data_IF_079833770974
#
_entry.id   IF_079833770974
#
_cell.length_a   1.000
_cell.length_b   1.000
_cell.length_c   1.000
_cell.angle_alpha   90.00
_cell.angle_beta   90.00
_cell.angle_gamma   90.00
#
_symmetry.space_group_name_H-M   'P 1'
#
loop_
_entity.id
_entity.type
_entity.pdbx_description
1 polymer ?
#
# COMPACT_ATOMS: atom_id res chain seq x y z
N UNK A 1 -32.52 13.93 10.07
CA UNK A 1 -30.61 14.06 9.84
C UNK A 1 -29.84 12.71 10.11
N UNK A 2 -29.46 12.57 9.31
CA UNK A 2 -28.76 11.21 9.28
C UNK A 2 -27.35 11.66 8.82
N UNK A 3 -26.33 12.04 9.57
CA UNK A 3 -25.11 11.93 9.56
C UNK A 3 -24.32 10.05 9.71
N UNK A 4 -24.74 9.78 8.75
CA UNK A 4 -23.91 8.13 8.47
C UNK A 4 -22.68 7.88 9.28
N UNK A 5 -22.23 7.88 10.40
CA UNK A 5 -20.90 7.77 11.10
C UNK A 5 -20.19 6.84 9.54
N UNK A 6 -19.36 7.49 9.25
CA UNK A 6 -18.33 7.49 8.53
C UNK A 6 -17.41 6.33 9.56
N UNK A 7 -17.57 6.65 10.67
CA UNK A 7 -16.51 6.16 11.97
C UNK A 7 -17.11 4.82 12.74
N UNK A 8 -18.41 4.20 12.34
CA UNK A 8 -18.31 3.30 13.26
C UNK A 8 -18.60 1.50 12.25
N UNK A 9 -17.90 1.71 11.13
CA UNK A 9 -17.85 0.84 10.84
C UNK A 9 -16.56 -0.08 11.38
N UNK A 10 -17.24 -0.79 12.30
CA UNK A 10 -16.36 -2.06 12.82
C UNK A 10 -15.32 -2.75 11.97
N UNK A 11 -13.91 -2.38 11.81
CA UNK A 11 -13.02 -2.95 11.20
C UNK A 11 -12.39 -3.53 11.88
N UNK A 12 -12.14 -5.00 11.68
CA UNK A 12 -11.56 -6.48 11.96
C UNK A 12 -10.13 -5.75 12.17
N UNK A 13 -9.29 -6.13 13.54
CA UNK A 13 -7.78 -5.75 13.55
C UNK A 13 -7.23 -6.44 12.12
N UNK A 14 -7.41 -7.51 11.32
CA UNK A 14 -7.04 -7.84 10.19
C UNK A 14 -7.24 -6.52 8.88
N UNK A 15 -8.11 -6.10 8.83
CA UNK A 15 -8.92 -4.92 8.06
C UNK A 15 -7.51 -3.62 8.76
N UNK A 16 -7.52 -3.54 9.77
CA UNK A 16 -7.00 -2.26 10.39
C UNK A 16 -5.08 -2.26 10.37
N UNK A 17 -5.18 -3.58 10.13
CA UNK A 17 -3.77 -3.78 10.72
C UNK A 17 -2.57 -4.54 9.38
N UNK A 18 -3.91 -4.81 9.17
CA UNK A 18 -3.28 -5.41 7.41
C UNK A 18 -3.59 -5.19 6.34
N UNK A 19 -4.63 -4.66 5.87
CA UNK A 19 -5.80 -4.99 4.79
C UNK A 19 -5.51 -3.13 4.37
N UNK A 20 -5.82 -2.56 5.54
CA UNK A 20 -5.11 -0.36 5.34
C UNK A 20 -4.15 -0.45 4.94
N UNK A 21 -3.16 -0.75 5.76
CA UNK A 21 -1.38 -1.07 5.75
C UNK A 21 -0.93 -1.48 4.47
N UNK A 22 -1.83 -2.35 4.03
CA UNK A 22 -1.50 -3.40 2.54
C UNK A 22 -1.78 -1.96 1.45
N UNK A 23 -3.21 -1.54 1.51
CA UNK A 23 -3.57 -1.22 0.84
C UNK A 23 -2.40 0.53 0.73
N UNK A 24 -2.48 1.02 1.63
CA UNK A 24 -0.84 2.28 1.95
C UNK A 24 0.33 1.71 0.93
N UNK A 25 1.02 0.68 1.33
CA UNK A 25 2.29 0.01 0.45
C UNK A 25 1.97 0.06 -0.74
N UNK A 26 1.12 -0.40 -1.15
CA UNK A 26 0.38 -0.04 -2.58
C UNK A 26 0.59 1.28 -2.97
N UNK A 27 -0.07 2.05 -2.79
CA UNK A 27 -0.34 3.31 -3.15
C UNK A 27 0.92 4.35 -2.91
N UNK A 28 1.72 3.87 -1.99
CA UNK A 28 3.45 4.57 -1.60
C UNK A 28 4.16 4.18 -2.99
N UNK A 29 4.12 2.83 -2.92
CA UNK A 29 4.66 2.32 -4.12
C UNK A 29 4.68 3.06 -5.67
N UNK A 30 2.89 3.23 -5.57
CA UNK A 30 2.84 4.15 -6.71
C UNK A 30 3.42 5.95 -7.14
N UNK A 31 3.19 6.05 -6.13
CA UNK A 31 4.12 7.69 -5.54
C UNK A 31 5.06 7.79 -5.74
N UNK A 32 5.83 6.61 -5.27
CA UNK A 32 7.21 5.94 -5.13
C UNK A 32 7.67 5.26 -6.38
N UNK A 33 7.27 5.29 -7.25
CA UNK A 33 7.67 4.62 -9.02
C UNK A 33 8.50 4.22 -9.40
N UNK A 34 9.23 6.23 -9.63
CA UNK A 34 10.52 6.30 -9.89
C UNK A 34 11.51 5.71 -9.03
N UNK A 35 11.37 5.49 -7.98
CA UNK A 35 12.73 5.29 -6.61
C UNK A 35 12.14 3.48 -7.19
N UNK A 36 11.27 2.87 -7.61
CA UNK A 36 11.13 1.36 -7.07
C UNK A 36 11.67 0.99 -9.04
N UNK A 37 11.89 1.57 -9.70
CA UNK A 37 12.09 1.77 -11.08
C UNK A 37 13.50 1.99 -11.61
N UNK A 38 14.25 2.53 -10.54
CA UNK A 38 15.80 2.85 -9.93
C UNK A 38 16.49 1.54 -9.73
N UNK A 39 15.43 1.22 -8.36
CA UNK A 39 16.04 -0.02 -7.60
C UNK A 39 15.76 -1.60 -8.81
N UNK A 40 14.89 -1.55 -9.32
CA UNK A 40 14.80 -2.89 -10.18
C UNK A 40 15.39 -2.55 -11.18
N UNK A 41 15.83 -1.65 -11.88
CA UNK A 41 16.84 -1.12 -12.65
C UNK A 41 18.24 -1.65 -12.29
N UNK A 42 18.77 -1.37 -11.29
CA UNK A 42 19.86 -1.65 -10.59
C UNK A 42 20.40 -3.47 -10.26
N UNK A 43 18.98 -3.75 -9.70
CA UNK A 43 18.62 -5.16 -9.37
C UNK A 43 18.96 -5.76 -10.40
N UNK A 44 17.93 -5.42 -11.93
CA UNK A 44 18.39 -6.27 -13.04
C UNK A 44 19.62 -6.12 -13.49
N UNK A 45 20.25 -5.22 -13.24
CA UNK A 45 22.16 -5.08 -13.88
C UNK A 45 23.16 -5.80 -12.94
N UNK A 46 22.73 -5.68 -11.39
CA UNK A 46 23.48 -6.41 -10.96
C UNK A 46 23.25 -7.22 -10.20
N UNK A 47 22.42 -7.79 -10.52
CA UNK A 47 21.90 -9.79 -10.14
C UNK A 47 22.07 -9.72 -8.52
N UNK A 48 22.92 -10.75 -8.80
CA UNK A 48 23.23 -11.29 -7.25
C UNK A 48 24.14 -10.86 -6.23
N UNK A 49 24.95 -9.20 -7.25
CA UNK A 49 25.79 -8.34 -5.87
C UNK A 49 24.80 -7.31 -5.52
N UNK A 50 23.44 -7.34 -5.86
CA UNK A 50 22.35 -6.25 -5.34
C UNK A 50 22.47 -5.49 -4.54
N UNK A 51 22.33 -6.82 -3.14
CA UNK A 51 22.11 -6.35 -2.16
C UNK A 51 23.45 -5.47 -1.60
N UNK A 52 24.36 -5.42 -1.85
CA UNK A 52 25.85 -4.78 -2.04
C UNK A 52 25.85 -3.43 -2.88
N UNK A 53 25.52 -3.50 -3.96
CA UNK A 53 25.67 -2.45 -4.68
C UNK A 53 24.19 -1.87 -4.78
N UNK A 54 23.12 -2.10 -4.69
CA UNK A 54 21.77 -1.11 -5.32
C UNK A 54 21.45 -0.91 -3.52
N UNK A 55 22.63 -0.93 -2.29
CA UNK A 55 22.01 -0.23 -1.50
C UNK A 55 21.48 1.09 -1.12
N UNK A 56 21.83 2.15 -1.80
CA UNK A 56 21.66 3.68 -2.10
C UNK A 56 20.05 3.74 -2.66
N UNK A 57 19.83 3.03 -3.69
CA UNK A 57 18.84 2.93 -4.28
C UNK A 57 17.35 2.29 -3.47
N UNK A 58 17.86 0.95 -2.53
CA UNK A 58 17.11 0.72 -1.25
C UNK A 58 17.18 1.30 -0.46
N UNK A 59 17.71 2.36 0.17
CA UNK A 59 17.69 3.15 1.34
C UNK A 59 16.66 4.55 0.42
N UNK A 60 16.96 5.11 -0.45
CA UNK A 60 16.31 6.01 -0.83
C UNK A 60 14.24 5.28 -1.50
N UNK A 61 14.15 4.19 -1.50
CA UNK A 61 12.82 3.73 -2.01
C UNK A 61 12.58 3.38 -0.46
N UNK A 62 13.04 3.16 0.52
CA UNK A 62 12.90 2.98 1.81
C UNK A 62 12.75 4.43 2.71
N UNK A 63 13.11 5.24 2.21
CA UNK A 63 12.57 6.84 3.01
C UNK A 63 11.65 7.10 2.18
N UNK A 64 11.36 7.31 0.73
CA UNK A 64 10.24 7.48 0.04
C UNK A 64 8.95 6.67 0.43
N UNK A 65 8.88 5.47 1.00
CA UNK A 65 8.17 4.94 1.44
C UNK A 65 7.54 5.12 3.25
N UNK A 66 8.92 5.06 3.96
CA UNK A 66 8.95 5.37 5.32
C UNK A 66 8.18 6.70 5.54
N UNK A 67 8.21 7.95 4.45
CA UNK A 67 7.86 8.84 4.74
C UNK A 67 6.18 9.21 4.26
N UNK A 68 5.54 8.42 3.55
CA UNK A 68 4.26 8.14 3.32
C UNK A 68 3.58 7.38 4.39
N UNK A 69 4.58 6.03 4.91
CA UNK A 69 4.03 5.40 6.28
C UNK A 69 3.64 6.20 7.19
N UNK A 70 4.35 6.97 7.81
CA UNK A 70 4.73 7.90 9.03
C UNK A 70 4.10 9.23 8.63
N UNK A 71 3.27 9.46 7.47
CA UNK A 71 1.95 10.31 7.08
C UNK A 71 0.51 9.94 8.03
N UNK A 72 -0.28 10.19 8.59
CA UNK A 72 -1.05 9.66 9.63
C UNK A 72 -2.31 10.80 8.51
N UNK A 73 -2.36 11.30 8.16
CA UNK A 73 -3.17 11.92 6.81
C UNK A 73 -2.99 11.34 5.44
N UNK A 74 -2.25 10.14 5.16
CA UNK A 74 -2.22 9.05 3.95
C UNK A 74 -2.92 7.96 4.77
N UNK A 75 -2.60 7.54 5.81
CA UNK A 75 -3.15 6.55 6.57
C UNK A 75 -4.98 6.81 6.83
N UNK A 76 -5.38 7.97 7.17
CA UNK A 76 -6.40 8.60 7.12
C UNK A 76 -7.46 8.56 5.31
N UNK A 77 -7.12 8.88 4.65
CA UNK A 77 -6.97 8.68 3.21
C UNK A 77 -7.53 7.50 3.05
N UNK A 78 -6.33 6.40 3.06
CA UNK A 78 -6.61 4.85 2.52
C UNK A 78 -7.37 4.42 3.57
N UNK A 79 -7.82 4.32 5.02
CA UNK A 79 -8.91 3.95 5.80
C UNK A 79 -9.94 4.38 4.99
N UNK A 80 -10.21 5.66 4.87
CA UNK A 80 -11.79 6.29 4.79
C UNK A 80 -12.15 5.26 2.98
N UNK A 81 -10.66 5.36 2.13
CA UNK A 81 -10.88 4.32 1.01
C UNK A 81 -11.91 3.29 1.11
N UNK A 82 -10.68 2.33 2.07
CA UNK A 82 -11.16 0.89 2.22
C UNK A 82 -12.90 0.86 3.28
N UNK A 83 -12.84 1.54 3.27
CA UNK A 83 -14.22 1.86 4.34
C UNK A 83 -15.45 2.03 3.03
N UNK A 84 -15.19 2.84 2.30
CA UNK A 84 -15.86 3.19 0.96
C UNK A 84 -16.03 2.10 0.16
N UNK A 85 -14.81 1.30 -0.01
CA UNK A 85 -14.90 0.09 -0.96
C UNK A 85 -15.62 -0.98 -0.05
N UNK A 86 -15.80 -1.40 1.41
CA UNK A 86 -16.16 -2.28 1.95
C UNK A 86 -17.97 -2.17 1.91
N UNK A 87 -18.31 -0.86 1.71
CA UNK A 87 -19.60 -0.34 2.14
C UNK A 87 -20.25 -0.46 0.34
N UNK A 88 -19.54 -0.18 -0.49
CA UNK A 88 -19.59 -0.89 -1.68
C UNK A 88 -20.01 -2.31 -2.13
N UNK A 89 -19.25 -2.99 -1.62
CA UNK A 89 -19.04 -4.26 -1.51
C UNK A 89 -20.52 -4.53 -1.03
N UNK A 90 -21.08 -4.35 0.39
CA UNK A 90 -21.74 -4.73 1.01
C UNK A 90 -23.36 -4.29 -0.26
N UNK A 91 -23.11 -2.97 -0.69
CA UNK A 91 -24.73 -2.70 -1.08
C UNK A 91 -24.49 -3.71 -2.57
N UNK A 92 -23.91 -4.11 -3.35
CA UNK A 92 -23.94 -4.36 -4.55
C UNK A 92 -23.24 -6.15 -4.78
N UNK A 93 -22.71 -6.41 -3.56
CA UNK A 93 -22.20 -8.11 -3.66
C UNK A 93 -20.92 -8.51 -4.41
N UNK A 94 -20.29 -7.53 -5.32
CA UNK A 94 -19.42 -7.47 -5.97
C UNK A 94 -17.78 -7.46 -5.33
N UNK A 95 -16.97 -7.87 -4.99
CA UNK A 95 -15.96 -7.86 -4.73
C UNK A 95 -14.83 -7.21 -5.55
N UNK A 96 -14.34 -6.71 -5.18
CA UNK A 96 -13.41 -5.27 -5.93
C UNK A 96 -11.63 -5.98 -5.87
N UNK A 97 -11.70 -7.48 -5.47
CA UNK A 97 -10.62 -8.50 -4.69
C UNK A 97 -9.96 -9.12 -6.17
N UNK A 98 -10.71 -9.04 -7.55
CA UNK A 98 -9.77 -9.70 -8.64
C UNK A 98 -8.74 -8.81 -9.17
N UNK A 99 -8.53 -7.49 -8.44
CA UNK A 99 -7.45 -7.05 -8.80
C UNK A 99 -6.01 -7.02 -8.55
N UNK A 100 -5.32 -7.33 -7.35
CA UNK A 100 -4.51 -7.32 -6.35
C UNK A 100 -4.00 -8.68 -6.05
N UNK A 101 -4.21 -9.61 -6.80
CA UNK A 101 -3.71 -11.15 -6.20
C UNK A 101 -1.82 -11.01 -6.33
N UNK A 102 -1.11 -10.53 -6.93
CA UNK A 102 0.03 -10.80 -7.26
C UNK A 102 1.19 -9.29 -7.22
N UNK A 103 0.98 -8.69 -5.38
CA UNK A 103 2.47 -8.71 -5.02
C UNK A 103 3.46 -9.67 -4.75
N UNK A 104 4.21 -10.16 -5.99
CA UNK A 104 4.91 -11.07 -4.97
C UNK A 104 5.85 -11.53 -4.00
N UNK A 105 5.51 -11.93 -2.94
CA UNK A 105 6.33 -11.90 -1.98
C UNK A 105 7.41 -12.50 -2.51
N UNK A 106 8.42 -12.11 -3.10
CA UNK A 106 9.54 -12.70 -3.13
C UNK A 106 10.14 -13.49 -1.60
N UNK A 107 10.24 -14.58 -1.89
CA UNK A 107 11.19 -15.07 -0.94
C UNK A 107 12.64 -14.45 -1.31
#
# INVERSE_FOLDING_TARGET
MGTANAEEVHLRHVETDVLIPQKMREKAKERCAERVEAFSHCCREKGFFMVFKCREENSALKECLTLHYNDPAFFEECKQEYIREKLEFQRTGIPMKNRKQKLPTSM
#
